data_IF_094407899080
#
_entry.id   IF_094407899080
#
_cell.length_a   1.000
_cell.length_b   1.000
_cell.length_c   1.000
_cell.angle_alpha   90.00
_cell.angle_beta   90.00
_cell.angle_gamma   90.00
#
_symmetry.space_group_name_H-M   'P 1'
#
loop_
_entity.id
_entity.type
_entity.pdbx_description
1 polymer ?
#
# COMPACT_ATOMS: atom_id res chain seq x y z
N UNK A 1 -30.75 23.66 66.50
CA UNK A 1 -29.53 23.40 65.98
C UNK A 1 -29.98 22.26 65.31
N UNK A 2 -30.90 22.91 63.98
CA UNK A 2 -31.42 21.89 62.82
C UNK A 2 -30.44 21.33 62.27
N UNK A 3 -30.09 20.35 61.79
CA UNK A 3 -29.11 20.00 60.25
C UNK A 3 -29.60 19.96 59.14
N UNK A 4 -29.71 21.00 58.30
CA UNK A 4 -30.39 21.02 56.99
C UNK A 4 -29.47 19.87 56.12
N UNK A 5 -29.74 18.94 55.43
CA UNK A 5 -28.74 17.94 54.90
C UNK A 5 -29.50 18.42 53.32
N UNK A 6 -28.58 18.73 52.57
CA UNK A 6 -28.53 19.42 51.43
C UNK A 6 -28.67 17.99 50.75
N UNK A 7 -29.49 17.83 49.60
CA UNK A 7 -29.47 17.12 48.73
C UNK A 7 -28.63 16.65 47.46
N UNK A 8 -28.10 15.47 47.90
CA UNK A 8 -26.82 15.41 46.54
C UNK A 8 -27.93 15.27 45.42
N UNK A 9 -27.54 16.31 44.43
CA UNK A 9 -28.11 16.16 42.94
C UNK A 9 -27.18 15.27 42.12
N UNK A 10 -28.03 14.00 41.76
CA UNK A 10 -27.38 13.31 40.73
C UNK A 10 -27.06 13.79 39.78
N UNK A 11 -26.06 13.61 39.08
CA UNK A 11 -25.47 14.67 37.98
C UNK A 11 -26.15 13.51 36.66
N UNK A 12 -26.43 13.58 35.50
CA UNK A 12 -27.02 12.81 34.90
C UNK A 12 -25.56 12.53 33.92
N UNK A 13 -25.94 11.05 33.46
CA UNK A 13 -24.46 11.08 32.90
C UNK A 13 -24.02 11.25 31.44
N UNK A 14 -23.30 11.71 31.14
CA UNK A 14 -22.99 13.05 29.96
C UNK A 14 -23.51 11.51 28.73
N UNK A 15 -24.53 11.93 27.94
CA UNK A 15 -24.72 11.52 26.43
C UNK A 15 -23.42 11.41 25.89
N UNK A 16 -23.86 10.23 25.66
CA UNK A 16 -22.69 9.70 24.77
C UNK A 16 -22.52 10.40 23.55
N UNK A 17 -21.71 11.39 23.16
CA UNK A 17 -21.33 11.72 21.39
C UNK A 17 -20.97 10.85 20.71
N UNK A 18 -22.06 10.90 19.72
CA UNK A 18 -21.57 9.74 18.64
C UNK A 18 -20.29 10.44 17.86
N UNK A 19 -19.00 9.65 18.32
CA UNK A 19 -18.20 9.44 17.77
C UNK A 19 -18.25 9.92 15.91
N UNK A 20 -17.12 10.69 15.48
CA UNK A 20 -17.04 10.95 14.74
C UNK A 20 -16.76 10.05 13.55
N UNK A 21 -17.03 10.24 12.72
CA UNK A 21 -17.05 9.01 11.35
C UNK A 21 -15.49 8.53 11.22
N UNK A 22 -15.10 7.58 11.52
CA UNK A 22 -13.32 7.25 10.97
C UNK A 22 -13.35 7.70 10.01
N UNK A 23 -11.60 8.24 9.65
CA UNK A 23 -10.93 8.35 8.46
C UNK A 23 -11.04 7.66 7.62
N UNK A 24 -11.66 7.59 6.21
CA UNK A 24 -11.36 6.58 4.60
C UNK A 24 -10.13 6.13 4.96
N UNK A 25 -10.28 4.82 5.60
CA UNK A 25 -8.82 3.44 5.05
C UNK A 25 -8.54 3.62 3.51
N UNK A 26 -7.55 3.97 3.65
CA UNK A 26 -6.73 4.12 2.28
C UNK A 26 -5.52 2.50 2.01
N UNK A 27 -5.24 2.24 1.00
CA UNK A 27 -3.80 1.50 0.36
C UNK A 27 -3.59 1.86 -0.57
N UNK A 28 -1.72 1.40 -0.24
CA UNK A 28 -0.90 1.84 -1.57
C UNK A 28 -0.75 0.34 -2.28
N UNK A 29 -0.45 1.26 -3.57
CA UNK A 29 -0.08 0.05 -4.48
C UNK A 29 0.95 0.15 -5.28
N UNK A 30 2.14 -0.36 -5.73
CA UNK A 30 3.40 -0.37 -6.36
C UNK A 30 3.56 -1.41 -7.51
N UNK A 31 3.78 -0.75 -8.81
CA UNK A 31 3.84 -1.67 -9.53
C UNK A 31 5.69 -1.08 -10.22
N UNK A 32 6.31 -2.46 -10.05
CA UNK A 32 7.96 -2.17 -10.45
C UNK A 32 8.08 -3.01 -11.64
N UNK A 33 8.58 -2.82 -12.93
CA UNK A 33 8.54 -2.82 -14.00
C UNK A 33 9.99 -2.76 -14.73
N UNK A 34 10.62 -3.27 -15.49
CA UNK A 34 11.30 -3.03 -16.71
C UNK A 34 11.55 -1.76 -17.08
N UNK A 35 12.21 -0.92 -16.32
CA UNK A 35 12.26 0.68 -16.73
C UNK A 35 10.84 1.66 -16.44
N UNK A 36 10.22 1.08 -15.83
CA UNK A 36 9.62 1.88 -14.84
C UNK A 36 8.60 1.35 -13.27
N UNK A 37 8.04 2.52 -12.10
CA UNK A 37 7.66 2.15 -11.28
C UNK A 37 6.97 2.76 -11.47
N UNK A 38 5.53 2.80 -11.10
CA UNK A 38 3.94 3.55 -10.97
C UNK A 38 3.60 2.98 -9.26
N UNK A 39 3.35 4.35 -8.53
CA UNK A 39 2.79 4.10 -7.79
C UNK A 39 1.02 4.50 -7.54
N UNK A 40 0.27 4.13 -6.51
CA UNK A 40 -1.07 4.41 -6.72
C UNK A 40 -2.00 4.58 -4.62
N UNK A 41 -2.26 5.59 -4.72
CA UNK A 41 -3.26 5.04 -3.72
C UNK A 41 -4.77 4.67 -4.27
N UNK A 42 -5.42 3.98 -3.04
CA UNK A 42 -6.62 3.54 -3.60
C UNK A 42 -7.72 3.33 -2.35
N UNK A 43 -8.86 3.44 -2.37
CA UNK A 43 -10.20 3.29 -1.64
C UNK A 43 -10.04 1.63 -1.27
N UNK A 44 -10.47 1.72 -0.13
CA UNK A 44 -10.93 -0.25 0.34
C UNK A 44 -11.45 -0.42 -1.02
N UNK A 45 -12.26 0.35 -1.80
CA UNK A 45 -13.30 -0.20 -3.01
C UNK A 45 -12.50 -0.34 -4.43
N UNK A 46 -11.01 -0.27 -4.32
CA UNK A 46 -10.44 -0.76 -5.16
C UNK A 46 -10.61 0.64 -6.18
N UNK A 47 -10.61 1.92 -6.04
CA UNK A 47 -10.90 3.39 -6.81
C UNK A 47 -9.44 3.66 -6.35
N UNK A 48 -9.12 4.44 -7.99
CA UNK A 48 -7.71 4.92 -7.73
C UNK A 48 -7.71 6.81 -7.41
N UNK A 49 -7.36 6.97 -6.01
CA UNK A 49 -7.91 8.29 -5.85
C UNK A 49 -6.85 9.16 -6.25
N UNK A 50 -5.25 8.71 -6.33
CA UNK A 50 -3.70 9.44 -6.56
C UNK A 50 -3.07 8.30 -7.22
N UNK A 51 -2.34 8.97 -8.13
CA UNK A 51 -0.87 8.13 -9.01
C UNK A 51 0.08 8.89 -9.68
N UNK A 52 1.34 8.39 -9.07
CA UNK A 52 3.02 8.97 -9.96
C UNK A 52 3.29 7.92 -10.43
N UNK A 53 4.50 8.62 -11.17
CA UNK A 53 5.12 7.37 -11.62
C UNK A 53 6.46 7.92 -12.02
N UNK A 54 7.45 7.15 -12.02
CA UNK A 54 8.93 7.53 -12.18
C UNK A 54 9.60 6.39 -13.17
N UNK A 55 10.36 6.48 -14.33
CA UNK A 55 10.91 5.86 -15.49
C UNK A 55 12.88 5.74 -14.83
N UNK A 56 13.40 4.36 -15.37
CA UNK A 56 14.67 4.05 -15.25
C UNK A 56 14.86 3.52 -16.29
N UNK A 57 16.17 3.53 -16.78
CA UNK A 57 16.72 3.15 -18.01
C UNK A 57 16.90 1.63 -17.30
N UNK A 58 15.86 0.74 -18.42
CA UNK A 58 15.86 -0.84 -17.80
C UNK A 58 17.39 -1.45 -17.69
N UNK A 59 17.80 -1.08 -18.93
CA UNK A 59 18.97 -1.97 -19.37
C UNK A 59 20.40 -1.60 -18.16
N UNK A 60 20.51 -0.08 -18.38
CA UNK A 60 22.03 0.56 -17.52
C UNK A 60 21.61 1.04 -16.12
N UNK A 61 20.34 0.74 -15.58
CA UNK A 61 20.11 1.37 -14.42
C UNK A 61 21.08 -0.17 -13.40
N UNK A 62 21.26 1.28 -12.08
CA UNK A 62 21.92 0.75 -11.30
C UNK A 62 20.21 0.50 -10.07
N UNK A 63 21.46 -0.18 -8.73
CA UNK A 63 20.01 -0.33 -7.43
C UNK A 63 19.77 1.03 -6.93
N UNK A 64 20.86 1.97 -6.90
CA UNK A 64 20.69 3.65 -6.85
C UNK A 64 19.44 4.49 -7.76
N UNK A 65 19.43 4.16 -8.98
CA UNK A 65 18.59 4.50 -9.97
C UNK A 65 17.32 4.29 -9.74
N UNK A 66 17.66 2.48 -9.43
CA UNK A 66 15.74 2.47 -8.41
C UNK A 66 15.23 2.88 -7.54
N UNK A 67 16.22 2.77 -6.87
CA UNK A 67 16.21 3.61 -5.31
C UNK A 67 15.36 5.30 -5.63
N UNK A 68 15.95 5.97 -6.43
CA UNK A 68 15.77 7.09 -6.78
C UNK A 68 14.30 7.24 -7.64
N UNK A 69 13.81 5.99 -8.41
CA UNK A 69 12.62 5.67 -9.02
C UNK A 69 11.65 5.98 -7.58
N UNK A 70 11.87 4.77 -6.63
CA UNK A 70 10.71 4.61 -5.97
C UNK A 70 10.86 5.34 -5.03
N UNK A 71 11.73 6.36 -4.56
CA UNK A 71 12.07 7.46 -4.01
C UNK A 71 10.96 8.99 -4.31
N UNK A 72 11.14 8.61 -5.95
CA UNK A 72 10.25 9.78 -6.80
C UNK A 72 8.78 9.55 -6.57
N UNK A 73 7.85 8.36 -6.67
CA UNK A 73 6.90 7.99 -6.11
C UNK A 73 6.28 7.48 -5.56
N UNK A 74 7.25 7.40 -3.83
CA UNK A 74 7.05 6.99 -2.58
C UNK A 74 6.19 8.69 -2.15
N UNK A 75 6.23 9.55 -2.67
CA UNK A 75 5.76 10.59 -1.71
C UNK A 75 4.27 10.45 -2.13
N UNK A 76 3.87 10.28 -2.60
CA UNK A 76 2.17 9.89 -3.10
C UNK A 76 1.48 9.07 -1.55
N UNK A 77 2.39 8.84 -1.38
CA UNK A 77 1.83 8.06 0.07
C UNK A 77 1.77 8.72 1.05
N UNK A 78 3.07 9.45 1.67
CA UNK A 78 2.61 10.62 2.69
C UNK A 78 2.08 11.56 2.32
N UNK A 79 1.03 11.74 1.41
CA UNK A 79 -0.39 12.49 1.62
C UNK A 79 -0.95 11.94 1.73
N UNK A 80 -1.71 10.18 1.77
CA UNK A 80 -2.36 9.76 2.36
C UNK A 80 -2.32 8.73 2.99
N UNK A 81 -2.02 8.70 4.17
CA UNK A 81 -2.13 7.67 6.17
C UNK A 81 -2.69 6.47 5.07
N UNK A 82 -1.63 5.54 4.16
CA UNK A 82 -2.07 4.58 3.98
C UNK A 82 -2.22 3.18 5.34
N UNK A 83 -2.91 1.92 4.90
CA UNK A 83 -2.55 1.24 6.24
C UNK A 83 -1.34 0.38 5.76
N UNK A 84 -1.21 0.02 4.28
CA UNK A 84 -0.50 -0.54 3.99
C UNK A 84 -0.07 -0.73 2.25
N UNK A 85 1.14 -1.18 2.00
CA UNK A 85 1.34 -1.23 0.40
C UNK A 85 1.83 -2.43 0.03
N UNK A 86 0.68 -2.50 -1.54
CA UNK A 86 0.96 -3.81 -1.95
C UNK A 86 1.96 -3.58 -3.42
N UNK A 87 2.87 -4.37 -3.49
CA UNK A 87 3.86 -4.54 -4.58
C UNK A 87 3.86 -5.64 -5.69
N UNK A 88 3.11 -5.08 -6.97
CA UNK A 88 3.25 -6.02 -8.13
C UNK A 88 4.98 -5.54 -8.65
N UNK A 89 5.53 -7.03 -8.59
CA UNK A 89 7.29 -7.02 -9.35
C UNK A 89 6.86 -8.09 -10.45
N UNK A 90 7.53 -7.53 -11.54
CA UNK A 90 7.88 -8.89 -13.12
C UNK A 90 8.91 -9.77 -12.12
N UNK A 91 9.38 -10.47 -12.65
CA UNK A 91 10.58 -11.12 -12.80
C UNK A 91 10.12 -12.66 -11.69
N UNK A 92 11.24 -13.04 -11.38
CA UNK A 92 11.07 -14.39 -9.79
C UNK A 92 10.75 -13.17 -8.50
N UNK A 93 10.25 -13.50 -7.40
CA UNK A 93 10.08 -12.92 -6.06
C UNK A 93 10.10 -13.68 -5.11
N UNK A 94 10.46 -13.19 -3.84
CA UNK A 94 10.20 -14.14 -2.84
C UNK A 94 9.54 -13.29 -1.79
N UNK A 95 7.67 -13.53 -1.58
CA UNK A 95 7.46 -12.48 -0.86
C UNK A 95 7.53 -12.57 0.31
N UNK A 96 8.11 -13.85 1.13
CA UNK A 96 9.08 -14.83 2.22
C UNK A 96 9.54 -13.14 3.00
N UNK A 97 10.62 -13.30 2.04
CA UNK A 97 11.66 -12.17 2.03
C UNK A 97 11.80 -10.87 2.10
N UNK A 98 10.26 -10.54 1.01
CA UNK A 98 10.40 -9.34 0.42
C UNK A 98 11.48 -9.02 -0.51
N UNK A 99 12.35 -9.74 -1.73
CA UNK A 99 13.48 -9.59 -2.65
C UNK A 99 12.53 -9.49 -3.65
N UNK A 100 13.29 -9.12 -4.98
CA UNK A 100 13.01 -9.62 -5.83
C UNK A 100 13.96 -10.48 -6.66
N UNK A 101 14.13 -11.82 -6.49
CA UNK A 101 15.37 -12.38 -6.85
C UNK A 101 15.89 -12.23 -8.10
N UNK A 102 15.23 -12.12 -9.42
CA UNK A 102 15.52 -12.14 -10.94
C UNK A 102 14.51 -11.16 -11.49
N UNK A 103 14.59 -10.33 -12.42
CA UNK A 103 14.55 -9.70 -13.81
C UNK A 103 15.24 -9.33 -14.57
N UNK A 104 15.62 -10.72 -15.65
CA UNK A 104 15.93 -10.73 -16.88
C UNK A 104 16.35 -9.51 -17.55
N UNK A 105 15.39 -8.89 -17.90
CA UNK A 105 15.59 -7.18 -18.53
C UNK A 105 16.49 -5.97 -17.87
N UNK A 106 16.13 -6.08 -16.45
CA UNK A 106 16.82 -5.39 -15.23
C UNK A 106 17.80 -5.91 -14.36
N UNK A 107 19.02 -6.31 -14.82
CA UNK A 107 20.11 -7.00 -13.95
C UNK A 107 20.02 -5.97 -12.47
N UNK A 108 20.15 -5.03 -12.60
CA UNK A 108 20.04 -4.64 -11.52
C UNK A 108 19.05 -4.56 -9.88
N UNK A 109 18.27 -5.35 -10.43
CA UNK A 109 16.65 -6.12 -9.24
C UNK A 109 17.57 -7.37 -8.82
N UNK A 110 18.35 -7.96 -9.37
CA UNK A 110 18.61 -9.20 -8.46
C UNK A 110 19.05 -9.18 -7.01
N UNK A 111 18.23 -9.74 -6.45
CA UNK A 111 18.26 -9.40 -4.98
C UNK A 111 18.08 -8.35 -4.17
N UNK A 112 17.23 -8.03 -5.24
CA UNK A 112 16.45 -6.34 -4.76
C UNK A 112 15.58 -6.16 -3.68
N UNK A 113 15.69 -5.86 -2.42
CA UNK A 113 15.34 -5.56 -1.61
C UNK A 113 13.48 -4.74 -1.34
N UNK A 114 13.14 -4.70 -1.92
CA UNK A 114 12.05 -3.94 -2.22
C UNK A 114 11.25 -3.33 -1.31
N UNK A 115 10.80 -4.27 -0.43
CA UNK A 115 9.77 -4.01 0.67
C UNK A 115 10.56 -3.43 1.66
N UNK A 116 11.94 -3.90 1.97
CA UNK A 116 12.44 -2.57 2.97
C UNK A 116 12.91 -1.46 2.99
N UNK A 117 13.09 -1.60 1.16
CA UNK A 117 13.60 0.10 0.76
C UNK A 117 12.13 0.96 0.82
N UNK A 118 11.33 0.32 0.48
CA UNK A 118 9.59 1.33 0.56
C UNK A 118 9.39 1.98 1.68
N UNK A 119 9.46 0.44 2.79
CA UNK A 119 9.39 0.40 4.37
C UNK A 119 9.83 1.71 5.12
N UNK A 120 11.35 1.76 4.65
CA UNK A 120 12.03 2.80 5.08
C UNK A 120 11.70 4.20 4.72
N UNK A 121 11.08 4.41 3.19
CA UNK A 121 10.74 5.43 2.61
C UNK A 121 9.39 5.95 3.00
N UNK A 122 8.75 4.80 3.30
CA UNK A 122 7.18 5.40 3.69
C UNK A 122 6.45 5.11 5.40
N UNK A 123 7.15 4.33 5.82
CA UNK A 123 6.82 3.70 7.58
C UNK A 123 5.46 3.22 7.43
N UNK A 124 5.43 2.93 6.24
CA UNK A 124 4.12 1.61 6.14
C UNK A 124 4.77 -0.18 5.86
N UNK A 125 3.56 -0.93 6.70
CA UNK A 125 4.10 -2.38 6.35
C UNK A 125 3.83 -2.44 5.04
N UNK A 126 4.63 -3.29 3.93
CA UNK A 126 5.38 -3.90 2.39
C UNK A 126 5.13 -5.64 2.30
N UNK A 127 4.28 -5.50 1.08
CA UNK A 127 4.19 -6.57 0.95
C UNK A 127 4.31 -6.79 -0.92
N UNK A 128 5.10 -7.61 -0.43
CA UNK A 128 5.44 -7.85 -2.23
C UNK A 128 5.06 -9.29 -2.87
N UNK A 129 4.56 -8.98 -4.30
CA UNK A 129 4.13 -10.65 -4.89
C UNK A 129 4.72 -10.22 -6.61
N UNK A 130 4.25 -11.47 -7.26
CA UNK A 130 3.96 -11.45 -8.58
C UNK A 130 3.35 -10.93 -9.38
N UNK A 131 3.34 -9.84 -10.31
CA UNK A 131 2.67 -9.13 -11.35
C UNK A 131 1.61 -10.07 -11.31
N UNK A 132 1.83 -11.18 -12.21
CA UNK A 132 0.58 -11.90 -12.48
C UNK A 132 -0.28 -12.45 -11.26
N UNK A 133 -0.05 -12.85 -10.69
CA UNK A 133 -0.83 -13.42 -9.47
C UNK A 133 -1.38 -12.12 -8.61
N UNK A 134 -0.88 -10.69 -8.86
CA UNK A 134 -1.71 -9.99 -8.32
C UNK A 134 -2.64 -8.92 -8.90
N UNK A 135 -2.61 -9.28 -10.96
CA UNK A 135 -3.18 -9.27 -11.62
C UNK A 135 -4.56 -10.17 -11.07
N UNK A 136 -4.74 -11.42 -11.20
CA UNK A 136 -6.12 -12.30 -10.98
C UNK A 136 -6.78 -12.24 -9.67
N UNK A 137 -5.72 -11.28 -8.93
CA UNK A 137 -6.41 -10.87 -7.57
C UNK A 137 -7.72 -9.28 -8.01
N UNK A 138 -6.37 -8.82 -8.37
CA UNK A 138 -7.20 -7.43 -8.89
C UNK A 138 -8.44 -7.71 -9.68
N UNK A 139 -8.45 -8.77 -10.57
CA UNK A 139 -9.69 -8.95 -11.29
C UNK A 139 -11.07 -9.88 -10.51
N UNK A 140 -10.02 -11.00 -9.54
CA UNK A 140 -11.41 -11.34 -8.68
C UNK A 140 -11.91 -10.55 -7.53
N UNK A 141 -11.83 -8.86 -7.29
CA UNK A 141 -11.59 -8.10 -6.12
C UNK A 141 -12.56 -7.49 -6.85
N UNK A 142 -11.87 -6.83 -8.00
CA UNK A 142 -12.48 -5.52 -8.40
C UNK A 142 -12.71 -5.42 -10.39
N UNK A 143 -12.28 -6.65 -10.39
CA UNK A 143 -12.54 -6.72 -12.43
C UNK A 143 -13.41 -8.01 -12.89
N UNK A 144 -13.26 -8.46 -14.00
CA UNK A 144 -13.77 -9.57 -14.68
C UNK A 144 -13.83 -11.00 -13.60
N UNK A 145 -12.87 -11.41 -13.05
CA UNK A 145 -12.90 -12.18 -12.06
C UNK A 145 -14.34 -12.10 -11.00
N UNK A 146 -14.78 -11.06 -10.99
CA UNK A 146 -15.97 -10.58 -9.77
C UNK A 146 -16.44 -12.06 -9.31
N UNK A 147 -17.27 -12.77 -8.31
CA UNK A 147 -18.14 -13.44 -7.84
C UNK A 147 -17.70 -14.93 -8.56
N UNK A 148 -16.34 -15.12 -9.04
CA UNK A 148 -16.14 -16.05 -9.66
C UNK A 148 -15.01 -17.03 -8.52
N UNK A 149 -15.23 -18.26 -8.46
CA UNK A 149 -14.84 -19.06 -7.64
C UNK A 149 -13.43 -19.46 -7.96
N UNK A 150 -13.24 -19.93 -9.67
CA UNK A 150 -12.20 -19.81 -10.35
C UNK A 150 -12.06 -19.75 -11.43
N UNK A 151 -11.07 -18.71 -11.73
CA UNK A 151 -10.82 -18.75 -13.19
C UNK A 151 -9.41 -18.22 -13.20
N UNK A 152 -8.72 -17.90 -14.92
CA UNK A 152 -7.95 -16.96 -15.33
C UNK A 152 -7.88 -15.90 -15.42
N UNK A 153 -6.87 -15.46 -15.76
CA UNK A 153 -6.86 -13.48 -16.19
C UNK A 153 -6.45 -13.56 -17.53
#
# INVERSE_FOLDING_TARGET
MVHESSPLRLVPEAARQPAAPAAPRRLGAVELVPGRVTAAVLSMGGRVLDRTEASYDAATATPADIDGALAGVAGVFTAHEVQGIGVAAAGLVDPGTGLILEVNDVPALHGFPVTERLGTLTGAGVHLEHRARLQVLGDRWFGAGRGRRTFAS
#
